data_IF_232556449071
#
_entry.id   IF_232556449071
#
_cell.length_a   1.000
_cell.length_b   1.000
_cell.length_c   1.000
_cell.angle_alpha   90.00
_cell.angle_beta   90.00
_cell.angle_gamma   90.00
#
_symmetry.space_group_name_H-M   'P 1'
#
loop_
_entity.id
_entity.type
_entity.pdbx_description
1 polymer ?
#
# COMPACT_ATOMS: atom_id res chain seq x y z
N UNK A 1 28.87 2.03 -27.42
CA UNK A 1 28.84 3.44 -27.43
C UNK A 1 28.66 3.97 -26.47
N UNK A 2 28.95 4.66 -25.54
CA UNK A 2 29.21 5.58 -24.39
C UNK A 2 27.31 6.16 -24.09
N UNK A 3 26.74 6.18 -25.38
CA UNK A 3 25.13 6.00 -25.00
C UNK A 3 24.35 5.52 -24.54
N UNK A 4 25.25 3.71 -24.81
CA UNK A 4 24.18 2.37 -24.21
C UNK A 4 24.87 2.49 -22.86
N UNK A 5 25.96 2.82 -22.45
CA UNK A 5 26.03 2.73 -21.12
C UNK A 5 25.53 3.60 -20.30
N UNK A 6 25.38 5.38 -20.75
CA UNK A 6 24.46 6.16 -20.26
C UNK A 6 23.04 5.50 -19.63
N UNK A 7 22.27 5.19 -20.70
CA UNK A 7 21.09 4.35 -20.61
C UNK A 7 21.13 3.59 -19.66
N UNK A 8 22.04 2.52 -20.04
CA UNK A 8 22.29 1.12 -18.91
C UNK A 8 22.86 1.55 -17.34
N UNK A 9 23.09 2.62 -17.29
CA UNK A 9 23.07 3.47 -15.39
C UNK A 9 21.82 4.50 -15.22
N UNK A 10 21.27 4.67 -16.21
CA UNK A 10 19.76 5.88 -15.71
C UNK A 10 19.00 4.68 -15.91
N UNK A 11 18.37 3.40 -16.24
CA UNK A 11 17.53 2.44 -16.70
C UNK A 11 18.09 1.55 -14.61
N UNK A 12 19.27 1.70 -14.55
CA UNK A 12 19.54 0.62 -13.09
C UNK A 12 19.44 1.29 -11.88
N UNK A 13 19.49 3.36 -12.04
CA UNK A 13 19.29 3.97 -11.01
C UNK A 13 17.73 4.60 -11.26
N UNK A 14 17.12 4.26 -11.97
CA UNK A 14 15.37 4.39 -11.40
C UNK A 14 14.44 3.42 -11.85
N UNK A 15 15.06 1.95 -11.47
CA UNK A 15 14.28 1.24 -11.84
C UNK A 15 13.19 0.63 -10.37
N UNK A 16 13.87 0.92 -8.98
CA UNK A 16 12.83 0.92 -7.85
C UNK A 16 11.92 2.42 -7.81
N UNK A 17 12.70 3.44 -8.39
CA UNK A 17 11.57 4.34 -8.54
C UNK A 17 10.44 4.19 -8.86
N UNK A 18 10.60 3.40 -10.58
CA UNK A 18 9.12 3.40 -11.54
C UNK A 18 8.28 1.75 -10.71
N UNK A 19 8.77 0.87 -9.71
CA UNK A 19 8.57 -0.16 -9.38
C UNK A 19 7.84 0.13 -8.02
N UNK A 20 7.84 1.41 -7.49
CA UNK A 20 7.42 2.04 -6.40
C UNK A 20 6.23 2.98 -7.08
N UNK A 21 6.53 4.18 -8.18
CA UNK A 21 5.66 4.60 -8.75
C UNK A 21 4.59 3.49 -9.19
N UNK A 22 4.67 2.37 -10.02
CA UNK A 22 3.67 1.91 -10.17
C UNK A 22 2.87 0.69 -9.14
N UNK A 23 3.62 0.67 -7.75
CA UNK A 23 2.68 0.90 -6.74
C UNK A 23 2.06 1.50 -6.38
N UNK A 24 2.16 2.70 -6.01
CA UNK A 24 1.48 3.97 -5.72
C UNK A 24 0.24 3.83 -6.38
N UNK A 25 0.31 4.30 -7.54
CA UNK A 25 -0.52 3.71 -8.81
C UNK A 25 -1.38 2.36 -8.58
N UNK A 26 -0.78 1.05 -8.34
CA UNK A 26 -1.82 0.60 -7.69
C UNK A 26 -3.03 0.25 -6.33
N UNK A 27 -2.29 1.01 -5.55
CA UNK A 27 -2.85 1.37 -4.21
C UNK A 27 -3.89 2.52 -4.32
N UNK A 28 -3.66 3.65 -5.56
CA UNK A 28 -4.90 4.31 -5.94
C UNK A 28 -6.24 3.14 -6.59
N UNK A 29 -5.84 2.75 -7.48
CA UNK A 29 -6.86 1.43 -7.55
C UNK A 29 -7.44 0.66 -6.59
N UNK A 30 -6.88 0.15 -5.69
CA UNK A 30 -7.24 -0.58 -4.64
C UNK A 30 -8.46 0.44 -3.89
N UNK A 31 -8.11 1.54 -3.46
CA UNK A 31 -8.17 2.52 -2.94
C UNK A 31 -9.84 2.88 -3.66
N UNK A 32 -9.57 3.39 -4.90
CA UNK A 32 -11.02 3.23 -5.53
C UNK A 32 -12.16 2.38 -4.90
N UNK A 33 -11.75 1.04 -4.89
CA UNK A 33 -12.33 0.01 -5.46
C UNK A 33 -12.84 -0.19 -3.88
N UNK A 34 -12.18 0.28 -3.04
CA UNK A 34 -12.64 0.07 -1.13
C UNK A 34 -13.81 0.73 -1.36
N UNK A 35 -13.64 2.39 -1.72
CA UNK A 35 -14.07 3.54 -1.51
C UNK A 35 -15.59 3.43 -2.33
N UNK A 36 -15.59 2.46 -3.17
CA UNK A 36 -17.02 2.10 -3.87
C UNK A 36 -18.24 1.56 -3.28
N UNK A 37 -19.41 1.64 -3.58
CA UNK A 37 -20.59 1.32 -2.96
C UNK A 37 -21.02 -0.09 -3.08
N UNK A 38 -19.64 -0.96 -3.61
CA UNK A 38 -19.60 -2.37 -4.07
C UNK A 38 -19.43 -3.32 -3.02
N UNK A 39 -20.31 -3.98 -2.91
CA UNK A 39 -20.51 -4.90 -1.40
C UNK A 39 -18.82 -5.75 -1.93
N UNK A 40 -18.57 -6.03 -0.72
CA UNK A 40 -17.35 -7.37 -0.61
C UNK A 40 -18.11 -8.53 -0.88
N UNK A 41 -17.67 -9.26 -1.91
CA UNK A 41 -17.86 -10.47 -2.31
C UNK A 41 -18.27 -11.77 -1.06
N UNK A 42 -17.02 -11.37 0.00
CA UNK A 42 -16.97 -12.06 1.48
C UNK A 42 -17.08 -11.23 2.76
N UNK A 43 -17.57 -11.86 4.14
CA UNK A 43 -17.51 -10.77 5.08
C UNK A 43 -16.21 -12.02 5.32
N UNK A 44 -15.63 -11.35 6.77
CA UNK A 44 -14.54 -11.67 7.42
C UNK A 44 -14.85 -11.54 8.68
N UNK A 45 -13.72 -11.56 9.73
CA UNK A 45 -14.09 -11.72 10.96
C UNK A 45 -13.40 -10.26 11.84
N UNK A 46 -13.56 -9.22 12.36
CA UNK A 46 -12.74 -8.20 13.16
C UNK A 46 -11.22 -8.67 13.54
N UNK A 47 -10.93 -10.29 13.73
CA UNK A 47 -9.70 -10.08 14.19
C UNK A 47 -8.68 -10.91 12.95
N UNK A 48 -9.64 -11.19 11.86
CA UNK A 48 -8.88 -11.10 10.41
C UNK A 48 -8.11 -9.90 10.41
N UNK A 49 -9.23 -8.70 10.53
CA UNK A 49 -8.61 -7.11 9.98
C UNK A 49 -7.35 -6.72 10.75
N UNK A 50 -7.56 -6.95 12.07
CA UNK A 50 -6.65 -6.96 12.92
C UNK A 50 -5.85 -7.49 12.89
N UNK A 51 -5.55 -8.64 12.14
CA UNK A 51 -3.67 -9.23 11.65
C UNK A 51 -3.15 -8.50 10.92
N UNK A 52 -4.02 -7.66 9.76
CA UNK A 52 -3.30 -7.36 8.84
C UNK A 52 -2.69 -5.83 8.71
N UNK A 53 -3.23 -5.51 10.54
CA UNK A 53 -2.31 -4.23 10.93
C UNK A 53 -0.86 -4.46 11.09
N UNK A 54 -0.65 -5.08 11.47
CA UNK A 54 0.99 -5.67 11.49
C UNK A 54 1.57 -5.86 10.13
N UNK A 55 1.24 -6.04 9.37
CA UNK A 55 1.31 -6.19 7.86
C UNK A 55 1.74 -4.32 7.37
N UNK A 56 0.89 -3.48 8.22
CA UNK A 56 0.89 -2.47 7.43
C UNK A 56 2.04 -1.79 8.47
N UNK A 57 2.26 -1.73 9.56
CA UNK A 57 3.81 -1.58 10.63
C UNK A 57 4.84 -2.13 9.78
N UNK A 58 5.29 -3.18 9.73
CA UNK A 58 6.39 -3.59 8.61
C UNK A 58 6.71 -3.27 7.63
N UNK A 59 5.70 -2.98 7.07
CA UNK A 59 6.07 -2.48 5.36
C UNK A 59 6.14 -0.89 5.49
N UNK A 60 5.57 0.31 6.78
CA UNK A 60 6.06 1.47 6.86
C UNK A 60 7.43 1.72 7.49
N UNK A 61 7.63 0.73 8.43
CA UNK A 61 8.87 0.07 9.03
C UNK A 61 9.95 0.44 7.73
N UNK A 62 9.82 -0.67 6.75
CA UNK A 62 10.24 -1.28 5.21
C UNK A 62 10.40 0.11 4.10
N UNK A 63 9.76 0.85 4.23
CA UNK A 63 9.50 2.00 3.42
C UNK A 63 10.30 3.04 3.88
N UNK A 64 10.59 3.51 5.12
CA UNK A 64 11.40 4.72 6.13
C UNK A 64 13.12 4.11 6.03
N UNK A 65 13.01 2.87 5.70
CA UNK A 65 14.69 2.49 5.68
C UNK A 65 15.08 1.78 4.31
N UNK A 66 14.00 1.79 3.19
CA UNK A 66 14.44 2.49 2.05
C UNK A 66 14.54 3.97 1.34
N UNK A 67 14.06 4.72 1.87
CA UNK A 67 14.20 5.98 1.88
C UNK A 67 15.46 6.63 2.14
N UNK A 68 15.91 6.15 3.27
CA UNK A 68 17.47 6.12 3.63
C UNK A 68 18.93 5.46 3.39
N UNK A 69 18.32 4.00 2.87
CA UNK A 69 19.14 3.40 1.88
C UNK A 69 19.56 3.99 0.87
N UNK A 70 18.90 4.50 0.01
CA UNK A 70 18.54 4.95 -1.49
C UNK A 70 18.99 3.80 -2.46
N UNK A 71 19.08 2.21 -1.91
CA UNK A 71 19.51 1.53 -2.42
C UNK A 71 17.73 1.28 -3.64
N UNK A 72 18.27 0.79 -5.06
CA UNK A 72 17.04 0.49 -5.66
C UNK A 72 16.66 -1.29 -5.18
N UNK A 73 17.13 -1.79 -4.66
CA UNK A 73 16.66 -2.75 -4.49
C UNK A 73 15.93 -2.92 -3.23
N UNK A 74 15.98 -2.38 -2.40
CA UNK A 74 15.52 -2.13 -1.16
C UNK A 74 14.00 -1.25 -1.14
N UNK A 75 14.21 -0.01 -2.53
CA UNK A 75 12.52 0.47 -2.96
C UNK A 75 11.87 -0.37 -3.72
N UNK A 76 12.34 -1.66 -4.67
CA UNK A 76 11.80 -2.68 -5.29
C UNK A 76 11.12 -3.53 -4.15
N UNK A 77 11.95 -3.97 -3.31
CA UNK A 77 11.54 -4.68 -1.96
C UNK A 77 10.74 -4.37 -1.14
N UNK A 78 10.39 -2.70 -1.34
CA UNK A 78 9.72 -2.10 -0.52
C UNK A 78 8.47 -1.82 -0.78
N UNK A 79 8.07 -1.75 -2.29
CA UNK A 79 7.19 -1.22 -3.34
C UNK A 79 6.36 -2.93 -3.38
N UNK A 80 7.06 -3.92 -3.63
CA UNK A 80 6.16 -5.04 -3.53
C UNK A 80 5.89 -4.99 -2.11
N UNK A 81 6.47 -5.23 -1.24
CA UNK A 81 5.43 -5.32 0.46
C UNK A 81 4.34 -4.42 0.56
N UNK A 82 4.44 -3.12 0.02
CA UNK A 82 3.73 -2.00 0.06
C UNK A 82 1.96 -2.59 -0.56
N UNK A 83 2.37 -2.56 -1.60
CA UNK A 83 1.25 -3.25 -2.67
C UNK A 83 0.83 -4.60 -2.08
N UNK A 84 1.23 -5.23 -1.36
CA UNK A 84 0.47 -6.47 -0.99
C UNK A 84 0.18 -6.22 0.26
N UNK A 85 0.79 -5.31 1.61
CA UNK A 85 0.43 -5.17 2.79
C UNK A 85 -0.88 -4.27 2.65
N UNK A 86 -0.84 -2.97 2.10
CA UNK A 86 -2.13 -2.40 1.70
C UNK A 86 -3.38 -3.12 0.90
N UNK A 87 -3.38 -4.08 -0.07
CA UNK A 87 -4.54 -4.39 -0.79
C UNK A 87 -5.25 -5.59 0.46
N UNK A 88 -4.25 -6.09 1.25
CA UNK A 88 -4.50 -7.41 1.98
C UNK A 88 -5.53 -6.07 3.41
N UNK A 89 -5.02 -5.30 3.39
CA UNK A 89 -5.60 -4.40 4.85
C UNK A 89 -7.13 -3.73 4.20
N UNK A 90 -6.99 -3.30 2.81
CA UNK A 90 -8.34 -2.79 2.24
C UNK A 90 -9.45 -3.72 2.39
N UNK A 91 -8.78 -4.86 1.63
CA UNK A 91 -9.63 -6.07 1.63
C UNK A 91 -10.57 -6.37 2.66
N UNK A 92 -9.56 -6.70 3.66
CA UNK A 92 -9.56 -7.40 5.14
C UNK A 92 -10.85 -6.58 6.32
N UNK A 93 -10.92 -5.44 6.01
CA UNK A 93 -11.07 -4.08 6.22
C UNK A 93 -12.30 -3.52 5.65
N UNK A 94 -12.95 -3.92 4.48
CA UNK A 94 -14.03 -3.86 4.20
C UNK A 94 -14.84 -5.20 4.11
N UNK A 95 -14.47 -6.16 4.31
CA UNK A 95 -15.06 -8.09 4.22
C UNK A 95 -15.32 -8.01 5.90
N UNK A 96 -14.41 -7.43 7.07
CA UNK A 96 -14.71 -7.54 8.37
C UNK A 96 -16.01 -6.02 8.86
N UNK A 97 -15.61 -4.91 8.05
CA UNK A 97 -16.86 -3.79 8.37
C UNK A 97 -18.14 -3.62 7.63
N UNK A 98 -18.28 -5.10 6.94
CA UNK A 98 -19.69 -6.08 6.47
C UNK A 98 -20.29 -7.01 6.97
N UNK A 99 -19.43 -7.20 8.26
CA UNK A 99 -19.70 -8.51 8.87
C UNK A 99 -20.83 -8.06 9.40
N UNK A 100 -22.14 -8.98 9.90
CA UNK A 100 -23.73 -8.93 10.61
C UNK A 100 -23.64 -8.39 11.32
N UNK A 101 -22.35 -9.03 12.29
CA UNK A 101 -22.28 -8.28 13.83
C UNK A 101 -21.72 -6.92 13.92
N UNK A 102 -21.70 -6.57 12.91
CA UNK A 102 -20.90 -4.75 13.07
C UNK A 102 -22.09 -4.16 12.94
N UNK A 103 -22.17 -2.84 13.75
CA UNK A 103 -22.56 -1.99 13.69
C UNK A 103 -22.45 -1.14 12.41
N UNK A 104 -23.50 0.09 11.99
CA UNK A 104 -23.41 0.78 10.98
C UNK A 104 -22.57 2.25 11.47
N UNK A 105 -22.29 2.62 12.79
CA UNK A 105 -21.56 3.38 12.97
C UNK A 105 -20.00 2.65 13.44
N UNK A 106 -20.08 1.55 13.43
CA UNK A 106 -18.47 0.69 13.97
C UNK A 106 -18.04 0.78 12.41
N UNK A 107 -18.98 0.49 11.21
CA UNK A 107 -19.27 0.18 10.20
C UNK A 107 -18.49 1.66 9.32
N UNK A 108 -18.94 2.55 9.29
CA UNK A 108 -18.91 4.37 8.69
C UNK A 108 -16.88 4.42 9.52
N UNK A 109 -16.87 4.25 10.79
CA UNK A 109 -15.75 4.46 11.37
C UNK A 109 -14.31 4.09 10.92
N UNK A 110 -14.67 2.38 10.36
CA UNK A 110 -13.73 1.34 10.43
C UNK A 110 -13.13 1.93 8.58
N UNK A 111 -14.28 2.25 7.33
CA UNK A 111 -14.07 2.51 6.31
C UNK A 111 -13.52 4.17 6.52
N UNK A 112 -13.95 4.73 6.99
CA UNK A 112 -13.45 6.38 7.42
C UNK A 112 -11.41 5.50 7.52
N UNK A 113 -11.33 5.32 8.90
CA UNK A 113 -10.10 5.03 8.69
C UNK A 113 -9.37 4.03 8.52
N UNK A 114 -10.07 2.85 7.85
CA UNK A 114 -9.03 2.10 6.84
C UNK A 114 -8.63 3.31 4.83
N UNK A 115 -9.53 4.04 4.59
CA UNK A 115 -9.54 4.86 3.65
C UNK A 115 -8.14 5.87 3.84
N UNK A 116 -8.11 6.55 5.36
CA UNK A 116 -7.41 7.61 5.81
C UNK A 116 -5.95 6.47 6.03
N UNK A 117 -5.31 5.44 6.70
CA UNK A 117 -4.71 5.03 6.43
C UNK A 117 -3.88 4.81 5.28
N UNK A 118 -4.90 4.39 4.20
CA UNK A 118 -3.73 3.85 2.95
C UNK A 118 -3.61 5.64 2.19
N UNK A 119 -4.89 6.66 2.64
CA UNK A 119 -3.75 8.04 2.15
C UNK A 119 -2.66 8.59 2.60
N UNK A 120 -2.37 8.13 3.88
CA UNK A 120 -1.22 8.64 4.65
C UNK A 120 0.22 7.77 4.42
N UNK A 121 -0.57 6.48 4.09
CA UNK A 121 0.02 5.28 3.49
C UNK A 121 1.08 5.85 2.10
N UNK A 122 -0.14 6.02 1.23
CA UNK A 122 0.74 6.97 -0.08
C UNK A 122 1.25 8.22 -0.32
N UNK A 123 1.24 9.13 0.80
CA UNK A 123 2.30 9.85 1.23
C UNK A 123 3.21 9.70 1.48
N UNK A 124 3.08 8.81 2.42
CA UNK A 124 4.79 8.25 2.76
C UNK A 124 5.20 7.82 1.53
N UNK A 125 5.20 6.86 1.22
CA UNK A 125 5.52 6.27 -0.72
C UNK A 125 5.42 7.62 -1.33
N UNK A 126 5.23 8.08 -1.58
CA UNK A 126 5.64 9.72 -2.12
C UNK A 126 6.52 10.50 -1.97
N UNK A 127 6.80 10.32 -0.42
CA UNK A 127 7.95 11.45 -0.02
C UNK A 127 9.46 10.18 -0.48
N UNK A 128 9.09 9.10 -0.15
CA UNK A 128 10.16 8.01 -0.68
C UNK A 128 10.83 8.17 -2.19
N UNK A 129 9.95 8.58 -3.09
CA UNK A 129 9.88 9.04 -4.75
C UNK A 129 10.72 10.13 -4.75
N UNK A 130 11.10 11.11 -3.55
CA UNK A 130 11.56 12.57 -3.56
C UNK A 130 13.05 12.33 -3.04
N UNK A 131 13.48 10.98 -2.16
CA UNK A 131 14.35 11.05 -1.70
C UNK A 131 15.69 9.96 -2.33
#
# INVERSE_FOLDING_TARGET
SLLKTVKAVEDEATKGTRALEATIEHIRQELAVFSSPVLPAKVSTPEDFIRMTKGITMATAKAVAAGNSCRQEDVIATANLSRRAIADMLRACKEAAYHPEVSADVRQRALRFGKECADGYLELLEHVLVV
#
